data_IF_994352412975
#
_entry.id   IF_994352412975
#
_cell.length_a   1.000
_cell.length_b   1.000
_cell.length_c   1.000
_cell.angle_alpha   90.00
_cell.angle_beta   90.00
_cell.angle_gamma   90.00
#
_symmetry.space_group_name_H-M   'P 1'
#
loop_
_entity.id
_entity.type
_entity.pdbx_description
1 polymer ?
#
# COMPACT_ATOMS: atom_id res chain seq x y z
N UNK A 1 11.87 -11.80 -10.33
CA UNK A 1 11.49 -11.83 -8.57
C UNK A 1 9.96 -12.22 -8.62
N UNK A 2 9.67 -12.98 -7.07
CA UNK A 2 9.15 -13.48 -6.93
C UNK A 2 8.34 -12.71 -6.23
N UNK A 3 7.18 -11.76 -6.78
CA UNK A 3 6.26 -10.74 -5.83
C UNK A 3 5.33 -11.11 -5.38
N UNK A 4 5.43 -10.89 -4.09
CA UNK A 4 3.85 -11.07 -3.26
C UNK A 4 2.82 -9.27 -3.49
N UNK A 5 1.41 -9.82 -3.16
CA UNK A 5 0.84 -8.25 -3.42
C UNK A 5 0.15 -8.34 -2.51
N UNK A 6 -0.51 -8.11 -1.39
CA UNK A 6 -1.39 -7.59 -1.10
C UNK A 6 -2.49 -6.39 -0.74
N UNK A 7 -3.92 -6.54 -1.16
CA UNK A 7 -4.87 -5.14 -1.75
C UNK A 7 -6.12 -5.57 -0.52
N UNK A 8 -6.37 -4.55 -0.75
CA UNK A 8 -8.16 -4.21 -0.17
C UNK A 8 -8.25 -2.65 -0.49
N UNK A 9 -10.09 -3.06 -0.63
CA UNK A 9 -10.69 -4.46 0.09
C UNK A 9 -11.06 -5.62 -0.93
N UNK A 10 -11.65 -6.35 -0.84
CA UNK A 10 -12.13 -7.41 -1.65
C UNK A 10 -13.12 -6.62 -2.58
N UNK A 11 -12.86 -7.39 -4.03
CA UNK A 11 -13.46 -6.76 -4.97
C UNK A 11 -14.81 -8.01 -5.50
N UNK A 12 -14.02 -9.23 -5.68
CA UNK A 12 -14.63 -10.42 -6.35
C UNK A 12 -14.91 -11.68 -5.55
N UNK A 13 -13.66 -12.20 -4.50
CA UNK A 13 -13.00 -13.34 -3.95
C UNK A 13 -12.02 -12.87 -2.95
N UNK A 14 -12.54 -13.14 -1.85
CA UNK A 14 -11.68 -13.14 -0.53
C UNK A 14 -9.89 -13.19 -0.84
N UNK A 15 -9.62 -14.46 -0.87
CA UNK A 15 -8.16 -14.81 -1.52
C UNK A 15 -7.56 -14.03 -2.56
N UNK A 16 -8.42 -13.25 -3.58
CA UNK A 16 -7.99 -12.05 -3.88
C UNK A 16 -6.94 -10.77 -3.14
N UNK A 17 -7.04 -10.71 -2.21
CA UNK A 17 -6.03 -10.26 -1.01
C UNK A 17 -4.76 -10.22 -1.08
N UNK A 18 -4.12 -11.65 -1.29
CA UNK A 18 -2.81 -12.12 -1.12
C UNK A 18 -2.47 -13.00 -2.38
N UNK A 19 -1.20 -12.27 -2.63
CA UNK A 19 -1.49 -13.13 -3.95
C UNK A 19 0.01 -13.40 -4.29
N UNK A 20 0.85 -13.93 -4.82
CA UNK A 20 2.30 -14.41 -5.65
C UNK A 20 2.46 -14.08 -7.28
N UNK A 21 2.31 -13.17 -7.61
CA UNK A 21 2.49 -13.24 -9.36
C UNK A 21 1.61 -12.57 -9.47
N UNK A 22 0.51 -13.68 -10.41
CA UNK A 22 -0.74 -13.55 -10.85
C UNK A 22 -1.88 -14.70 -10.25
N UNK A 23 -0.98 -15.34 -8.93
CA UNK A 23 -1.73 -16.69 -8.34
C UNK A 23 -2.61 -16.01 -7.00
N UNK A 24 -3.54 -16.45 -6.82
CA UNK A 24 -4.60 -16.06 -5.28
C UNK A 24 -3.73 -17.20 -4.51
N UNK A 25 -3.84 -16.67 -3.13
CA UNK A 25 -3.45 -17.68 -2.01
C UNK A 25 -4.57 -18.86 -2.06
N UNK A 26 -4.04 -19.68 -2.05
CA UNK A 26 -4.99 -21.03 -2.02
C UNK A 26 -5.43 -20.91 -0.63
N UNK A 27 -6.81 -22.05 -0.85
CA UNK A 27 -7.50 -22.27 0.42
C UNK A 27 -7.11 -22.89 1.41
N UNK A 28 -6.11 -23.71 1.09
CA UNK A 28 -4.94 -24.71 1.99
C UNK A 28 -3.88 -23.73 2.83
N UNK A 29 -3.10 -23.22 1.86
CA UNK A 29 -2.79 -22.00 2.46
C UNK A 29 -3.17 -21.07 3.39
N UNK A 30 -4.45 -20.33 3.12
CA UNK A 30 -5.42 -19.57 4.11
C UNK A 30 -5.70 -20.24 4.87
N UNK A 31 -6.15 -21.55 5.32
CA UNK A 31 -6.82 -22.28 6.08
C UNK A 31 -5.30 -22.57 7.45
N UNK A 32 -3.67 -22.90 6.62
CA UNK A 32 -2.98 -23.58 7.82
C UNK A 32 -2.60 -22.02 8.31
N UNK A 33 -2.40 -20.87 6.91
CA UNK A 33 -1.67 -19.59 8.02
C UNK A 33 -2.88 -19.17 8.91
N UNK A 34 -4.16 -19.18 8.73
CA UNK A 34 -4.74 -18.74 9.69
C UNK A 34 -5.01 -19.62 10.97
N UNK A 35 -4.80 -20.67 10.87
CA UNK A 35 -4.89 -21.81 12.00
C UNK A 35 -2.88 -20.66 13.37
N UNK A 36 -2.53 -20.55 12.29
CA UNK A 36 -1.37 -20.25 12.72
C UNK A 36 -1.55 -19.10 13.57
N UNK A 37 -2.17 -18.15 12.95
CA UNK A 37 -2.21 -16.57 13.55
C UNK A 37 -3.11 -16.75 14.56
N UNK A 38 -3.90 -17.77 14.57
CA UNK A 38 -5.27 -18.17 15.60
C UNK A 38 -4.36 -18.03 16.45
N UNK A 39 -3.60 -19.16 16.94
CA UNK A 39 -3.18 -19.58 18.32
C UNK A 39 -2.24 -17.71 18.82
N UNK A 40 -1.57 -17.33 17.74
CA UNK A 40 -1.00 -16.34 18.06
C UNK A 40 -1.68 -14.94 18.96
N UNK A 41 -3.30 -15.10 17.80
CA UNK A 41 -4.32 -14.00 18.50
C UNK A 41 -4.89 -14.70 20.06
N UNK A 42 -5.17 -15.86 20.41
CA UNK A 42 -5.35 -16.34 21.64
C UNK A 42 -4.32 -16.48 22.37
N UNK A 43 -3.04 -16.43 22.35
CA UNK A 43 -1.82 -16.39 23.41
C UNK A 43 -2.33 -14.54 23.74
N UNK A 44 -2.11 -14.23 22.37
CA UNK A 44 -2.00 -12.38 23.02
C UNK A 44 -3.62 -12.09 23.85
N UNK A 45 -4.79 -12.47 23.58
CA UNK A 45 -6.10 -12.45 24.80
C UNK A 45 -5.27 -12.84 25.76
N UNK A 46 -4.65 -13.87 25.96
CA UNK A 46 -4.21 -14.90 27.75
C UNK A 46 -3.47 -13.65 28.11
N UNK A 47 -2.49 -13.29 27.31
CA UNK A 47 -1.72 -12.38 28.47
C UNK A 47 -2.18 -11.17 28.80
N UNK A 48 -3.41 -10.81 28.23
CA UNK A 48 -4.12 -9.59 28.44
C UNK A 48 -4.19 -8.46 27.35
N UNK A 49 -4.15 -8.70 26.27
CA UNK A 49 -3.87 -7.57 25.36
C UNK A 49 -5.68 -8.21 24.58
N UNK A 50 -5.94 -6.65 23.72
CA UNK A 50 -7.04 -6.90 23.19
C UNK A 50 -7.07 -8.16 21.92
N UNK A 51 -7.64 -8.58 21.68
CA UNK A 51 -7.93 -9.63 20.41
C UNK A 51 -7.50 -8.69 19.16
N UNK A 52 -6.77 -8.81 17.36
CA UNK A 52 -6.54 -8.24 16.90
C UNK A 52 -7.54 -8.02 15.76
N UNK A 53 -7.85 -7.09 15.02
CA UNK A 53 -9.22 -6.80 14.36
C UNK A 53 -8.78 -7.79 13.11
N UNK A 54 -9.68 -7.47 12.48
CA UNK A 54 -9.82 -8.77 11.07
C UNK A 54 -8.66 -7.97 9.65
N UNK A 55 -8.55 -6.72 9.90
CA UNK A 55 -7.03 -6.15 9.50
C UNK A 55 -5.69 -6.55 9.78
N UNK A 56 -5.66 -6.67 10.99
CA UNK A 56 -4.34 -6.89 11.43
C UNK A 56 -3.94 -8.79 11.16
N UNK A 57 -5.01 -8.88 10.94
CA UNK A 57 -5.12 -10.66 11.46
C UNK A 57 -5.03 -10.99 9.73
N UNK A 58 -5.38 -10.14 9.08
CA UNK A 58 -5.88 -10.49 7.36
C UNK A 58 -3.65 -10.24 6.89
N UNK A 59 -3.32 -8.93 7.51
CA UNK A 59 -1.94 -8.56 7.30
C UNK A 59 -0.65 -9.35 7.81
N UNK A 60 -1.29 -10.11 9.12
CA UNK A 60 -0.43 -10.73 9.60
C UNK A 60 -0.31 -11.92 8.74
N UNK A 61 -1.05 -12.77 8.53
CA UNK A 61 -1.12 -13.45 7.66
C UNK A 61 -0.71 -13.65 5.80
N UNK A 62 -1.16 -12.12 5.64
CA UNK A 62 -0.46 -11.55 4.35
C UNK A 62 1.15 -11.88 4.70
N UNK A 63 2.07 -11.40 5.47
CA UNK A 63 3.15 -11.40 5.60
C UNK A 63 3.56 -12.84 6.51
N UNK A 64 2.77 -13.62 6.91
CA UNK A 64 3.52 -15.09 6.96
C UNK A 64 3.45 -15.60 5.66
N UNK A 65 2.13 -15.71 4.54
CA UNK A 65 2.29 -16.38 3.30
C UNK A 65 3.45 -15.89 2.35
N UNK A 66 3.82 -14.55 2.35
CA UNK A 66 4.64 -14.16 2.05
C UNK A 66 6.53 -14.56 2.02
N UNK A 67 6.83 -14.44 3.30
CA UNK A 67 7.92 -15.05 4.08
C UNK A 67 8.04 -16.70 3.68
N UNK A 68 6.83 -17.48 4.21
CA UNK A 68 6.42 -18.79 3.53
C UNK A 68 7.02 -19.10 1.98
N UNK A 69 6.47 -18.32 1.31
CA UNK A 69 6.74 -18.77 -0.41
C UNK A 69 7.85 -18.01 -0.44
N UNK A 70 8.76 -17.25 -0.06
CA UNK A 70 10.17 -16.76 0.15
C UNK A 70 9.70 -15.40 -1.10
N UNK A 71 9.21 -14.36 -0.75
CA UNK A 71 8.99 -13.36 -1.82
C UNK A 71 10.25 -12.13 -2.00
N UNK A 72 10.32 -12.35 -2.70
CA UNK A 72 11.87 -11.21 -3.68
C UNK A 72 11.65 -10.05 -2.91
N UNK A 73 10.21 -9.35 -3.51
CA UNK A 73 9.90 -8.25 -3.43
C UNK A 73 8.24 -8.08 -2.57
N UNK A 74 7.51 -7.56 -2.02
CA UNK A 74 6.34 -7.16 -1.85
C UNK A 74 5.66 -5.74 -2.01
N UNK A 75 4.20 -6.19 -2.79
CA UNK A 75 3.20 -4.42 -2.60
C UNK A 75 2.39 -4.84 -2.05
N UNK A 76 2.20 -3.82 -0.92
CA UNK A 76 1.32 -3.83 0.44
C UNK A 76 0.41 -2.67 -0.18
N UNK A 77 -0.63 -2.76 -0.03
CA UNK A 77 -1.68 -1.74 -0.36
C UNK A 77 -2.21 -0.99 1.32
N UNK A 78 -1.97 -0.10 1.38
CA UNK A 78 -2.15 0.99 3.32
C UNK A 78 -3.88 -0.06 3.10
N UNK A 79 -4.19 -0.14 4.15
CA UNK A 79 -6.04 -0.11 4.81
C UNK A 79 -6.36 1.43 5.09
N UNK A 80 -5.66 2.18 5.91
CA UNK A 80 -6.30 3.70 6.39
C UNK A 80 -4.94 3.82 6.89
N UNK A 81 -4.80 5.44 6.34
CA UNK A 81 -3.90 5.96 6.67
C UNK A 81 -2.68 6.17 6.42
N UNK A 82 -1.93 5.46 7.14
CA UNK A 82 -0.46 5.13 6.72
C UNK A 82 -0.03 5.10 8.04
N UNK A 83 0.55 5.85 8.74
CA UNK A 83 1.57 6.01 10.03
C UNK A 83 1.02 4.36 10.89
N UNK A 84 0.01 4.69 11.61
CA UNK A 84 -0.58 3.67 12.17
C UNK A 84 -1.39 2.12 11.85
N UNK A 85 -1.01 2.00 10.29
CA UNK A 85 -1.90 1.37 9.64
C UNK A 85 -1.24 -0.12 9.81
N UNK A 86 -1.19 -1.00 10.00
CA UNK A 86 -1.18 -2.65 10.20
C UNK A 86 0.04 -3.02 9.16
N UNK A 87 -0.34 -2.68 7.82
CA UNK A 87 0.64 -2.75 6.69
C UNK A 87 2.05 -1.92 7.51
N UNK A 88 2.15 -1.08 7.97
CA UNK A 88 3.32 -0.56 8.03
C UNK A 88 4.09 -0.63 9.33
N UNK A 89 4.19 -2.09 9.53
CA UNK A 89 4.85 -2.83 10.67
C UNK A 89 6.22 -2.86 9.64
N UNK A 90 6.77 -3.00 8.78
CA UNK A 90 7.54 -2.91 7.76
C UNK A 90 8.71 -1.86 8.16
N UNK A 91 10.09 -1.84 8.28
CA UNK A 91 11.14 -1.27 8.14
C UNK A 91 11.75 -1.06 6.72
N UNK A 92 12.27 -1.84 5.54
CA UNK A 92 12.35 -2.14 4.68
C UNK A 92 12.15 -1.71 3.41
N UNK A 93 10.97 -1.09 3.68
CA UNK A 93 10.36 0.07 2.38
C UNK A 93 11.55 0.65 1.47
N UNK A 94 11.28 -0.33 0.37
CA UNK A 94 12.41 0.76 -0.61
C UNK A 94 11.61 1.61 -1.32
N UNK A 95 10.29 1.51 -1.26
CA UNK A 95 9.80 2.78 -2.61
C UNK A 95 8.25 3.11 -1.63
N UNK A 96 7.92 3.78 -1.16
CA UNK A 96 6.80 4.74 -0.87
C UNK A 96 5.59 5.62 -1.81
N UNK A 97 4.91 4.80 -2.19
CA UNK A 97 3.79 5.06 -3.59
C UNK A 97 2.24 6.23 -2.86
N UNK A 98 2.82 7.46 -3.19
CA UNK A 98 1.75 8.60 -2.20
C UNK A 98 0.73 8.81 -3.65
N UNK A 99 -0.56 8.37 -3.66
CA UNK A 99 -1.78 8.45 -4.69
C UNK A 99 -2.53 9.91 -4.09
N UNK A 100 -2.92 10.20 -5.03
CA UNK A 100 -3.90 12.09 -4.67
C UNK A 100 -4.46 11.66 -3.10
N UNK A 101 -4.16 12.77 -2.28
CA UNK A 101 -4.41 12.79 -1.09
C UNK A 101 -5.61 13.77 -1.09
N UNK A 102 -6.89 13.33 -0.36
CA UNK A 102 -7.97 14.51 -0.33
C UNK A 102 -8.41 14.00 1.12
N UNK A 103 -9.38 15.10 1.22
CA UNK A 103 -10.05 15.70 2.67
C UNK A 103 -11.39 13.64 2.59
N UNK A 104 -10.18 12.60 3.41
CA UNK A 104 -11.13 11.74 3.49
C UNK A 104 -10.92 11.16 4.88
N UNK A 105 -11.44 9.81 5.57
CA UNK A 105 -11.44 9.49 6.94
C UNK A 105 -11.47 10.19 7.63
N UNK A 106 -11.47 11.55 7.63
CA UNK A 106 -11.63 13.01 8.96
C UNK A 106 -11.66 12.54 10.28
N UNK A 107 -12.67 11.34 10.21
CA UNK A 107 -12.61 10.95 11.80
C UNK A 107 -11.77 10.38 12.40
N UNK A 108 -10.32 10.05 11.86
CA UNK A 108 -9.50 9.26 12.09
C UNK A 108 -7.97 9.63 11.70
N UNK A 109 -8.15 10.71 10.57
CA UNK A 109 -6.51 11.08 9.81
C UNK A 109 -6.53 12.63 10.09
N UNK A 110 -7.73 12.88 10.91
CA UNK A 110 -7.50 14.80 11.04
C UNK A 110 -8.45 15.38 10.02
N UNK A 111 -8.73 16.98 10.50
CA UNK A 111 -9.50 17.97 9.69
C UNK A 111 -8.91 18.69 8.98
N UNK A 112 -7.55 18.35 8.46
CA UNK A 112 -6.78 19.07 7.46
C UNK A 112 -5.95 18.16 6.65
N UNK A 113 -5.77 18.58 5.29
CA UNK A 113 -4.85 17.78 4.36
C UNK A 113 -4.16 17.89 5.21
N UNK A 114 -3.20 18.52 5.74
CA UNK A 114 -1.85 18.31 6.41
C UNK A 114 -1.55 16.89 7.42
N UNK A 115 -3.16 17.06 7.94
CA UNK A 115 -2.93 16.14 8.83
C UNK A 115 -3.16 14.75 8.23
N UNK A 116 -4.15 14.63 7.21
CA UNK A 116 -4.04 13.34 6.56
C UNK A 116 -2.47 13.21 5.58
N UNK A 117 -2.18 14.75 5.17
CA UNK A 117 -1.15 14.11 4.59
C UNK A 117 0.22 13.34 5.92
N UNK A 118 0.61 13.64 6.74
CA UNK A 118 1.34 13.45 7.48
C UNK A 118 0.71 12.08 8.20
N UNK A 119 -0.20 11.83 8.67
CA UNK A 119 -0.60 10.05 8.40
C UNK A 119 -0.06 9.34 6.97
N UNK A 120 -0.20 9.76 6.31
CA UNK A 120 -0.25 9.11 4.68
C UNK A 120 1.46 8.89 4.42
N UNK A 121 2.18 9.70 5.18
CA UNK A 121 3.53 9.95 4.70
C UNK A 121 4.58 9.09 5.53
N UNK A 122 3.52 8.80 7.17
CA UNK A 122 4.01 8.00 7.68
C UNK A 122 4.55 6.61 7.05
N UNK A 123 4.03 5.87 5.89
CA UNK A 123 4.76 4.28 5.37
C UNK A 123 6.09 4.91 5.03
N UNK A 124 6.61 6.43 5.16
CA UNK A 124 7.95 6.60 4.38
C UNK A 124 8.80 5.93 5.48
N UNK A 125 9.86 5.36 4.87
CA UNK A 125 11.21 4.96 5.61
C UNK A 125 12.65 5.58 5.36
N UNK A 126 13.22 5.95 6.54
CA UNK A 126 14.66 6.48 6.13
C UNK A 126 15.32 6.28 4.79
N UNK A 127 15.47 7.27 3.73
CA UNK A 127 16.58 7.04 2.52
C UNK A 127 15.19 6.12 1.87
N UNK A 128 14.57 5.82 1.74
CA UNK A 128 13.17 5.08 1.11
C UNK A 128 13.37 5.83 -0.68
N UNK A 129 13.04 5.55 -1.72
CA UNK A 129 12.37 6.68 -2.53
C UNK A 129 11.05 6.59 -2.79
N UNK A 130 10.50 7.70 -2.56
CA UNK A 130 9.12 8.28 -2.60
C UNK A 130 8.90 8.98 -3.77
N UNK A 131 7.16 8.24 -4.19
CA UNK A 131 6.50 8.53 -5.26
C UNK A 131 5.67 8.95 -5.27
N UNK A 132 5.37 10.60 -5.41
CA UNK A 132 4.09 11.26 -5.12
C UNK A 132 3.40 11.70 -6.30
N UNK A 133 1.95 11.53 -6.37
CA UNK A 133 1.10 11.83 -7.04
C UNK A 133 1.49 13.81 -6.77
N UNK A 134 1.52 14.89 -7.71
CA UNK A 134 1.29 16.33 -7.71
C UNK A 134 -0.07 16.18 -6.93
N UNK A 135 0.27 16.94 -5.29
CA UNK A 135 -0.40 17.25 -4.24
C UNK A 135 -1.27 18.76 -4.31
N UNK A 136 -2.59 19.30 -3.74
CA UNK A 136 -2.62 20.16 -3.09
C UNK A 136 -1.80 20.93 -2.19
N UNK A 137 -1.00 22.13 -2.61
CA UNK A 137 -0.25 23.07 -2.07
C UNK A 137 0.05 22.50 -0.14
N UNK A 138 -1.10 22.41 0.84
CA UNK A 138 -0.72 21.78 2.21
C UNK A 138 -0.71 20.62 2.25
N UNK A 139 -0.80 19.36 1.40
CA UNK A 139 -0.39 18.37 1.38
C UNK A 139 0.82 18.05 0.73
N UNK A 140 1.38 18.36 -0.63
CA UNK A 140 2.68 18.82 -0.83
C UNK A 140 4.08 19.67 -0.10
N UNK A 141 3.62 20.39 0.61
CA UNK A 141 4.76 20.63 1.73
C UNK A 141 5.11 19.52 2.42
N UNK A 142 4.33 18.91 3.07
CA UNK A 142 3.81 17.82 3.96
C UNK A 142 5.16 16.73 3.53
N UNK A 143 4.91 16.55 2.45
CA UNK A 143 5.36 15.18 1.23
C UNK A 143 6.45 15.36 1.57
N UNK A 144 7.09 16.72 0.57
CA UNK A 144 8.13 17.45 0.88
C UNK A 144 9.14 17.57 1.73
N UNK A 145 8.57 17.95 3.32
CA UNK A 145 9.34 18.24 4.62
C UNK A 145 9.75 17.00 5.25
N UNK A 146 8.46 15.64 4.93
CA UNK A 146 9.02 14.53 5.68
C UNK A 146 10.24 13.17 4.92
N UNK A 147 9.78 13.53 3.21
CA UNK A 147 10.95 13.55 2.38
C UNK A 147 12.02 13.77 2.77
N UNK A 148 12.23 15.27 2.90
CA UNK A 148 13.81 15.61 3.47
C UNK A 148 14.06 15.57 4.91
N UNK A 149 13.01 15.20 5.94
CA UNK A 149 13.61 14.57 7.12
C UNK A 149 14.18 13.44 7.32
N UNK A 150 13.52 12.49 6.42
CA UNK A 150 13.68 11.12 6.26
C UNK A 150 15.04 10.83 5.23
N UNK A 151 15.98 11.60 4.66
CA UNK A 151 16.68 11.53 3.84
C UNK A 151 15.83 10.91 2.34
N UNK A 152 15.23 10.99 1.95
CA UNK A 152 14.16 10.05 0.86
C UNK A 152 14.66 10.99 -0.70
N UNK A 153 14.76 9.83 -1.76
CA UNK A 153 14.52 10.51 -2.83
C UNK A 153 12.96 11.20 -3.07
N UNK A 154 12.41 11.82 -3.57
CA UNK A 154 11.12 12.70 -3.77
C UNK A 154 11.32 12.34 -5.06
N UNK A 155 10.40 11.57 -5.83
CA UNK A 155 9.88 11.65 -7.37
C UNK A 155 8.34 12.27 -7.44
N UNK A 156 8.00 13.86 -7.87
CA UNK A 156 6.73 13.65 -8.32
C UNK A 156 6.07 13.51 -9.72
N UNK A 157 4.96 12.56 -9.51
CA UNK A 157 4.17 11.92 -11.26
C UNK A 157 3.76 12.91 -11.33
N UNK A 158 3.37 13.85 -12.09
CA UNK A 158 2.10 14.87 -12.85
C UNK A 158 1.60 14.41 -13.99
N UNK A 159 0.13 14.26 -13.57
CA UNK A 159 -0.94 13.56 -14.86
C UNK A 159 -0.13 14.65 -16.05
N UNK A 160 -0.01 15.93 -16.01
CA UNK A 160 0.17 16.91 -17.03
C UNK A 160 1.15 16.56 -17.80
N UNK A 161 2.18 15.85 -17.39
CA UNK A 161 3.33 15.14 -18.15
C UNK A 161 3.52 13.71 -18.77
N UNK A 162 1.69 13.69 -19.03
CA UNK A 162 1.46 12.45 -19.65
C UNK A 162 1.01 12.65 -21.01
N UNK A 163 1.41 12.08 -22.86
CA UNK A 163 1.94 12.71 -23.51
C UNK A 163 0.82 12.03 -24.16
N UNK A 164 0.00 11.87 -25.73
CA UNK A 164 -0.45 11.02 -26.97
C UNK A 164 -1.16 10.34 -26.24
N UNK A 165 -1.97 10.56 -24.73
CA UNK A 165 -3.49 9.80 -24.62
C UNK A 165 -4.19 9.26 -25.09
N UNK A 166 -4.36 8.29 -25.00
CA UNK A 166 -5.50 7.37 -25.84
C UNK A 166 -6.08 6.71 -25.19
N UNK A 167 -7.54 6.96 -25.13
CA UNK A 167 -8.49 5.96 -24.51
C UNK A 167 -9.42 5.27 -25.16
N UNK A 168 -9.67 3.75 -24.66
CA UNK A 168 -10.34 2.44 -25.35
C UNK A 168 -11.02 2.34 -24.18
N UNK A 169 -11.87 1.22 -25.29
CA UNK A 169 -12.77 0.36 -23.51
C UNK A 169 -11.96 -0.48 -23.20
N UNK A 170 -10.87 -1.24 -24.03
CA UNK A 170 -9.69 -2.32 -22.92
C UNK A 170 -8.88 -1.85 -22.50
N UNK A 171 -8.18 -0.99 -23.11
CA UNK A 171 -7.39 -0.16 -22.21
C UNK A 171 -6.88 1.16 -23.06
N UNK A 172 -6.25 1.85 -22.24
CA UNK A 172 -5.48 3.48 -22.23
C UNK A 172 -4.29 3.29 -22.86
N UNK A 173 -3.44 4.25 -23.91
CA UNK A 173 -2.28 4.33 -23.41
C UNK A 173 -1.40 5.75 -23.73
N UNK A 174 -0.76 6.01 -23.41
CA UNK A 174 0.32 7.18 -22.83
C UNK A 174 1.86 7.03 -22.98
N UNK A 175 2.38 7.95 -23.22
CA UNK A 175 3.74 8.85 -22.83
C UNK A 175 3.89 9.14 -21.57
N UNK A 176 4.92 9.04 -20.93
CA UNK A 176 5.41 9.33 -19.89
C UNK A 176 6.98 9.52 -19.71
N UNK A 177 7.48 11.16 -19.46
CA UNK A 177 9.03 11.10 -19.52
C UNK A 177 9.69 10.39 -20.49
N UNK A 178 10.62 9.31 -20.49
CA UNK A 178 11.71 8.56 -21.72
C UNK A 178 10.82 7.48 -21.84
N UNK A 179 9.46 7.16 -21.23
CA UNK A 179 8.69 5.38 -21.15
C UNK A 179 7.54 6.26 -22.97
N UNK A 180 7.66 5.59 -23.90
CA UNK A 180 6.39 5.43 -24.94
C UNK A 180 5.64 4.05 -24.84
N UNK A 181 4.58 4.70 -25.13
CA UNK A 181 3.40 3.61 -25.37
C UNK A 181 3.10 3.05 -23.95
N UNK A 182 2.97 3.55 -22.88
CA UNK A 182 2.75 2.65 -21.51
C UNK A 182 1.18 2.13 -21.96
N UNK A 183 0.89 1.43 -21.10
CA UNK A 183 -0.37 1.05 -21.33
C UNK A 183 -0.69 0.32 -20.19
N UNK A 184 -2.14 0.46 -19.47
CA UNK A 184 -2.89 0.38 -18.39
C UNK A 184 -4.38 0.11 -19.16
N UNK A 185 -4.78 -1.15 -18.28
CA UNK A 185 -6.13 -1.62 -18.53
C UNK A 185 -7.02 -1.19 -17.40
N UNK A 186 -7.00 -0.29 -16.92
CA UNK A 186 -8.22 -0.05 -15.85
C UNK A 186 -8.77 1.31 -16.97
N UNK A 187 -10.23 0.93 -16.72
CA UNK A 187 -11.06 1.37 -16.90
C UNK A 187 -11.85 2.56 -16.06
N UNK A 188 -11.09 4.34 -16.10
CA UNK A 188 -11.80 4.81 -15.11
C UNK A 188 -11.05 6.17 -15.16
#
# INVERSE_FOLDING_TARGET
YRVGKYISPVIIEYCEKIQIGKQKITHKDLCEGLEIIKKHCDAMVSDGFHHPTPFEIETALAFWYFREKQCDIVVLETGMGGREDATNLITTTQVAVLASIGMDHMKFLGNSLEEIAAHKTGICKPGCQVVSMRQKEAAQKVVEQTAAELGCTLTIADAANAKHVKYGLKKQTFDYGNYKKLEITLAG
#
